data_IF_492869409968
#
_entry.id   IF_492869409968
#
_cell.length_a   1.000
_cell.length_b   1.000
_cell.length_c   1.000
_cell.angle_alpha   90.00
_cell.angle_beta   90.00
_cell.angle_gamma   90.00
#
_symmetry.space_group_name_H-M   'P 1'
#
loop_
_entity.id
_entity.type
_entity.pdbx_description
1 polymer ?
#
# COMPACT_ATOMS: atom_id res chain seq x y z
N UNK A 1 22.09 57.45 -23.56
CA UNK A 1 21.73 57.29 -23.52
C UNK A 1 21.75 55.84 -23.95
N UNK A 2 20.78 55.50 -23.92
CA UNK A 2 20.45 54.39 -23.58
C UNK A 2 20.63 53.65 -23.01
N UNK A 3 19.77 53.13 -22.76
CA UNK A 3 19.95 52.64 -22.32
C UNK A 3 19.07 51.47 -22.16
N UNK A 4 19.01 50.83 -21.97
CA UNK A 4 18.35 50.26 -22.30
C UNK A 4 17.81 48.79 -21.90
N UNK A 5 17.81 48.97 -21.38
CA UNK A 5 17.39 47.80 -21.10
C UNK A 5 16.95 47.04 -21.05
N UNK A 6 16.45 46.58 -20.61
CA UNK A 6 16.67 45.33 -20.51
C UNK A 6 15.77 44.66 -20.92
N UNK A 7 15.83 44.13 -20.48
CA UNK A 7 14.95 43.42 -20.74
C UNK A 7 14.82 42.55 -20.15
N UNK A 8 14.53 42.45 -19.69
CA UNK A 8 14.11 41.40 -18.50
C UNK A 8 13.56 40.58 -18.72
N UNK A 9 13.76 39.73 -19.20
CA UNK A 9 13.08 38.87 -19.41
C UNK A 9 12.81 38.13 -18.73
N UNK A 10 12.00 37.31 -18.02
CA UNK A 10 12.22 36.71 -17.42
C UNK A 10 10.93 35.85 -17.50
N UNK A 11 11.44 34.77 -17.51
CA UNK A 11 11.33 34.05 -17.67
C UNK A 11 10.39 33.30 -16.80
N UNK A 12 10.31 32.82 -16.83
CA UNK A 12 9.88 32.33 -16.05
C UNK A 12 9.31 31.06 -16.40
N UNK A 13 9.52 30.16 -15.89
CA UNK A 13 9.41 29.04 -15.83
C UNK A 13 8.46 28.61 -15.44
N UNK A 14 8.28 28.23 -14.98
CA UNK A 14 7.12 27.61 -14.22
C UNK A 14 7.15 26.11 -14.28
N UNK A 15 7.68 25.98 -14.17
CA UNK A 15 7.66 24.53 -13.31
C UNK A 15 6.79 23.87 -13.62
N UNK A 16 6.80 23.14 -14.45
CA UNK A 16 5.72 22.60 -14.08
C UNK A 16 5.25 21.50 -13.57
N UNK A 17 5.13 21.18 -12.56
CA UNK A 17 5.25 20.11 -11.77
C UNK A 17 4.98 19.30 -12.19
N UNK A 18 5.01 18.32 -12.44
CA UNK A 18 3.95 17.56 -13.00
C UNK A 18 4.03 16.81 -11.94
N UNK A 19 2.49 16.80 -11.64
CA UNK A 19 2.39 15.79 -10.62
C UNK A 19 1.94 15.01 -11.38
N UNK A 20 2.80 13.85 -11.36
CA UNK A 20 2.19 12.64 -11.21
C UNK A 20 1.87 12.05 -10.50
N UNK A 21 0.74 11.86 -11.06
CA UNK A 21 -0.53 11.27 -9.95
C UNK A 21 -0.03 10.19 -10.07
N UNK A 22 0.27 9.07 -9.03
CA UNK A 22 0.23 7.62 -8.95
C UNK A 22 -0.65 6.99 -9.25
N UNK A 23 -0.97 7.20 -10.40
CA UNK A 23 -1.73 7.48 -10.70
C UNK A 23 -2.03 5.30 -10.40
N UNK A 24 -2.14 4.64 -9.87
CA UNK A 24 -2.40 4.00 -9.76
C UNK A 24 -2.14 3.25 -8.57
N UNK A 25 -2.24 3.56 -7.96
CA UNK A 25 -2.17 2.97 -6.28
C UNK A 25 -3.62 3.04 -5.77
N UNK A 26 -4.24 1.83 -5.83
CA UNK A 26 -5.36 1.67 -5.64
C UNK A 26 -5.09 1.24 -4.23
N UNK A 27 -5.80 1.56 -3.04
CA UNK A 27 -5.73 0.93 -1.87
C UNK A 27 -6.55 0.18 -1.51
N UNK A 28 -6.43 -0.94 -1.35
CA UNK A 28 -7.33 -1.90 -0.84
C UNK A 28 -7.41 -1.98 0.49
N UNK A 29 -8.54 -1.41 0.90
CA UNK A 29 -9.09 -1.50 2.30
C UNK A 29 -9.32 -3.21 3.55
N UNK A 30 -8.39 -3.69 3.99
CA UNK A 30 -8.96 -4.77 4.35
C UNK A 30 -9.95 -4.72 6.03
N UNK A 31 -10.71 -5.53 6.36
CA UNK A 31 -11.29 -5.34 7.54
C UNK A 31 -10.82 -6.87 7.82
N UNK A 32 -10.57 -6.55 8.83
CA UNK A 32 -10.14 -8.15 10.15
C UNK A 32 -11.00 -8.35 11.14
N UNK A 33 -11.33 -9.26 11.76
CA UNK A 33 -11.87 -9.41 13.13
C UNK A 33 -11.33 -8.37 14.23
N UNK A 34 -12.79 -8.30 14.93
CA UNK A 34 -12.38 -7.61 16.23
C UNK A 34 -11.54 -5.95 15.68
N UNK A 35 -12.87 -5.60 14.50
CA UNK A 35 -12.54 -4.32 14.24
C UNK A 35 -11.61 -4.24 13.48
N UNK A 36 -10.34 -4.32 13.24
CA UNK A 36 -8.81 -3.95 13.01
C UNK A 36 -8.88 -3.64 11.43
N UNK A 37 -8.18 -2.49 11.22
CA UNK A 37 -8.07 -2.55 9.67
C UNK A 37 -7.05 -2.43 9.03
N UNK A 38 -6.81 -2.59 8.29
CA UNK A 38 -5.25 -1.63 7.51
C UNK A 38 -5.64 -1.65 5.54
N UNK A 39 -4.86 -1.13 4.86
CA UNK A 39 -4.64 -1.25 3.68
C UNK A 39 -3.60 -1.52 2.73
N UNK A 40 -3.81 -1.79 1.84
CA UNK A 40 -2.91 -2.48 0.80
C UNK A 40 -2.88 -1.81 -0.30
N UNK A 41 -1.36 -1.16 -0.44
CA UNK A 41 -1.71 -0.51 -1.80
C UNK A 41 -0.26 -1.78 -2.65
N UNK A 42 -0.90 -1.85 -3.78
CA UNK A 42 -0.52 -2.58 -4.55
C UNK A 42 -1.10 -3.73 -5.12
N UNK A 43 -0.47 -4.75 -6.30
CA UNK A 43 -1.47 -5.61 -7.07
C UNK A 43 -0.77 -7.17 -5.95
N UNK A 44 -1.44 -7.59 -5.45
CA UNK A 44 -1.42 -8.63 -4.38
C UNK A 44 -0.97 -9.75 -5.04
N UNK A 45 -1.69 -9.93 -6.43
CA UNK A 45 -1.77 -10.91 -7.18
C UNK A 45 -0.04 -10.96 -7.78
N UNK A 46 0.13 -9.89 -8.61
CA UNK A 46 0.89 -10.13 -9.15
C UNK A 46 2.56 -9.38 -9.11
N UNK A 47 2.66 -8.57 -8.15
CA UNK A 47 3.80 -7.93 -7.87
C UNK A 47 4.41 -8.45 -6.88
N UNK A 48 5.78 -7.91 -7.03
CA UNK A 48 6.75 -8.64 -5.70
C UNK A 48 6.97 -7.95 -4.78
N UNK A 49 6.35 -6.72 -4.69
CA UNK A 49 6.15 -5.73 -3.60
C UNK A 49 5.16 -4.89 -3.19
N UNK A 50 4.54 -5.23 -2.29
CA UNK A 50 3.12 -4.44 -1.96
C UNK A 50 3.71 -3.25 -0.85
N UNK A 51 2.51 -2.34 -0.28
CA UNK A 51 3.13 -1.70 0.83
C UNK A 51 1.78 -2.28 1.30
N UNK A 52 1.90 -2.30 2.97
CA UNK A 52 0.75 -2.51 3.78
C UNK A 52 0.64 -1.08 4.98
N UNK A 53 -0.06 -1.23 4.92
CA UNK A 53 -0.27 0.27 6.09
C UNK A 53 -1.55 -0.48 7.22
N UNK A 54 -0.21 -0.18 8.45
CA UNK A 54 -0.98 -1.23 9.70
C UNK A 54 -0.38 -0.19 10.79
N UNK A 55 -1.29 -0.04 11.85
CA UNK A 55 -1.27 0.39 13.41
C UNK A 55 -0.34 1.64 12.90
N UNK A 56 -0.28 2.10 12.21
CA UNK A 56 -0.10 3.83 11.94
C UNK A 56 1.60 3.92 11.16
N UNK A 57 2.03 2.84 11.03
CA UNK A 57 2.54 2.60 9.97
C UNK A 57 2.82 2.11 8.70
N UNK A 58 3.68 2.22 7.95
CA UNK A 58 3.58 1.72 6.39
C UNK A 58 4.79 0.79 6.16
N UNK A 59 4.25 0.00 5.73
CA UNK A 59 5.52 -1.46 5.62
C UNK A 59 5.66 -2.33 4.47
N UNK A 60 6.73 -1.87 3.29
CA UNK A 60 7.12 -2.58 2.23
C UNK A 60 7.33 -4.15 2.29
N UNK A 61 6.80 -4.94 1.94
CA UNK A 61 6.46 -6.38 1.98
C UNK A 61 7.07 -6.82 0.60
N UNK A 62 7.76 -7.43 0.88
CA UNK A 62 8.60 -8.55 0.01
C UNK A 62 7.91 -9.84 -0.57
N UNK A 63 7.40 -10.10 -1.22
CA UNK A 63 6.59 -11.04 -1.89
C UNK A 63 7.89 -12.71 -1.55
N UNK A 64 6.86 -13.61 -1.58
CA UNK A 64 8.01 -14.81 -1.12
C UNK A 64 6.77 -16.01 -1.26
N UNK A 65 8.20 -16.89 -1.79
CA UNK A 65 7.42 -17.64 -2.82
C UNK A 65 6.35 -18.65 -1.79
N UNK A 66 5.43 -19.61 -2.08
CA UNK A 66 4.97 -20.46 -1.49
C UNK A 66 4.39 -22.11 -2.18
N UNK A 67 4.07 -22.53 -1.31
CA UNK A 67 3.88 -23.84 -2.58
C UNK A 67 2.45 -24.19 -2.40
N UNK A 68 1.94 -23.38 -1.56
CA UNK A 68 -0.18 -23.76 -1.45
C UNK A 68 -0.66 -23.01 -1.93
N UNK A 69 -0.17 -22.22 -2.49
CA UNK A 69 -0.89 -21.05 -3.45
C UNK A 69 -1.65 -19.49 -2.71
N UNK A 70 -0.83 -19.69 -2.12
CA UNK A 70 -1.20 -18.61 -0.83
C UNK A 70 -0.56 -17.31 -1.64
N UNK A 71 -0.57 -16.21 -1.81
CA UNK A 71 0.41 -15.00 -1.51
C UNK A 71 0.86 -14.60 0.19
N UNK A 72 2.27 -14.89 -0.56
CA UNK A 72 2.49 -14.34 0.95
C UNK A 72 3.95 -13.61 0.61
N UNK A 73 3.86 -12.43 1.93
CA UNK A 73 4.49 -10.83 1.76
C UNK A 73 5.11 -10.89 2.97
N UNK A 74 6.61 -10.41 3.38
CA UNK A 74 7.58 -10.28 4.03
C UNK A 74 7.64 -9.05 4.52
N UNK A 75 7.78 -8.40 5.79
CA UNK A 75 8.89 -7.72 5.86
C UNK A 75 9.50 -7.65 7.05
N UNK A 76 11.02 -8.08 6.74
CA UNK A 76 12.17 -8.65 7.58
C UNK A 76 12.43 -7.31 9.05
N UNK A 77 12.06 -6.37 9.11
CA UNK A 77 12.54 -5.39 9.97
C UNK A 77 11.22 -5.56 10.97
N UNK A 78 10.16 -5.34 10.89
CA UNK A 78 9.21 -5.81 11.68
C UNK A 78 8.56 -7.21 12.18
N UNK A 79 9.07 -8.11 11.18
CA UNK A 79 8.74 -9.82 11.43
C UNK A 79 7.23 -9.49 10.90
N UNK A 80 6.55 -8.59 10.46
CA UNK A 80 4.91 -8.84 9.57
C UNK A 80 4.95 -9.82 8.66
N UNK A 81 4.39 -10.57 8.29
CA UNK A 81 3.93 -11.06 7.91
C UNK A 81 2.57 -11.56 6.92
N UNK A 82 2.55 -11.33 6.08
CA UNK A 82 0.70 -10.99 5.30
C UNK A 82 0.55 -11.76 4.27
N UNK A 83 -0.86 -12.81 4.80
CA UNK A 83 -1.20 -14.32 3.73
C UNK A 83 -2.25 -14.02 3.10
N UNK A 84 -2.07 -13.90 2.23
CA UNK A 84 -3.50 -13.82 1.68
C UNK A 84 -4.07 -15.38 0.94
N UNK A 85 -5.53 -15.38 0.95
CA UNK A 85 -5.71 -16.99 -0.13
C UNK A 85 -7.23 -16.24 -0.48
N UNK A 86 -7.35 -17.00 -1.33
CA UNK A 86 -8.55 -16.34 -2.00
C UNK A 86 -10.07 -15.91 -1.00
N UNK A 87 -10.01 -16.57 -0.10
CA UNK A 87 -11.10 -16.19 1.00
C UNK A 87 -11.05 -15.29 2.03
N UNK A 88 -9.91 -15.27 2.35
CA UNK A 88 -9.43 -13.95 3.55
C UNK A 88 -7.92 -14.21 3.32
N UNK A 89 -7.54 -13.35 4.72
CA UNK A 89 -6.13 -13.20 4.86
C UNK A 89 -5.93 -12.58 6.17
N UNK A 90 -4.52 -12.53 6.22
CA UNK A 90 -4.29 -12.73 7.63
C UNK A 90 -2.72 -11.89 7.83
N UNK A 91 -2.36 -11.11 9.12
CA UNK A 91 -1.00 -10.80 9.09
C UNK A 91 -0.59 -11.66 9.98
N UNK A 92 0.40 -12.00 10.41
CA UNK A 92 0.95 -12.37 11.24
C UNK A 92 2.39 -11.88 11.77
N UNK A 93 2.34 -11.39 13.27
CA UNK A 93 3.95 -11.42 13.44
C UNK A 93 4.73 -12.06 13.96
N UNK A 94 6.07 -12.24 12.95
CA UNK A 94 6.77 -13.48 13.56
C UNK A 94 7.69 -13.49 15.40
N UNK A 95 7.49 -12.16 15.38
CA UNK A 95 8.20 -11.71 16.89
C UNK A 95 7.03 -12.54 17.50
N UNK A 96 6.18 -12.23 17.70
CA UNK A 96 5.22 -12.78 18.73
C UNK A 96 4.89 -14.05 18.49
N UNK A 97 4.84 -14.73 17.32
CA UNK A 97 4.79 -15.77 16.94
C UNK A 97 3.09 -16.43 16.69
N UNK A 98 2.50 -15.37 16.39
CA UNK A 98 0.88 -15.00 16.21
C UNK A 98 0.43 -14.20 15.42
N UNK A 99 -0.66 -14.08 14.65
CA UNK A 99 -1.37 -13.67 13.88
C UNK A 99 -2.33 -12.34 14.85
N UNK A 100 -1.70 -10.78 14.26
CA UNK A 100 -1.89 -9.91 14.87
C UNK A 100 -3.62 -9.45 14.18
N UNK A 101 -4.11 -9.88 13.27
CA UNK A 101 -5.25 -9.31 12.46
C UNK A 101 -5.54 -10.64 11.43
N UNK A 102 -6.34 -11.01 11.96
CA UNK A 102 -7.22 -12.10 11.33
C UNK A 102 -8.28 -12.33 10.42
N UNK A 103 -8.90 -12.95 9.78
CA UNK A 103 -10.00 -12.89 9.31
C UNK A 103 -10.17 -11.77 8.34
N UNK A 104 -9.03 -11.44 7.55
CA UNK A 104 -8.91 -10.14 6.78
C UNK A 104 -9.99 -10.11 5.59
N UNK A 105 -10.76 -9.41 5.13
CA UNK A 105 -11.67 -9.28 3.98
C UNK A 105 -11.35 -7.98 3.48
N UNK A 106 -11.51 -8.14 2.30
CA UNK A 106 -11.96 -6.25 1.54
C UNK A 106 -13.00 -5.78 2.13
N UNK A 107 -13.15 -4.77 2.41
CA UNK A 107 -14.32 -4.20 3.04
C UNK A 107 -15.36 -3.74 2.41
N UNK A 108 -14.53 -3.44 1.67
CA UNK A 108 -15.46 -2.06 0.25
C UNK A 108 -16.62 -2.31 0.66
N UNK A 109 -16.87 -3.30 0.48
CA UNK A 109 -18.09 -3.33 -0.21
C UNK A 109 -19.41 -3.51 0.34
N UNK A 110 -19.51 -2.99 1.09
CA UNK A 110 -20.69 -3.59 2.29
C UNK A 110 -21.89 -3.28 1.31
N UNK A 111 -22.25 -3.41 0.80
CA UNK A 111 -23.29 -3.69 0.26
C UNK A 111 -24.44 -3.22 0.92
N UNK A 112 -25.04 -2.69 0.99
CA UNK A 112 -26.13 -2.54 1.70
C UNK A 112 -26.94 -3.66 2.25
N UNK A 113 -27.50 -4.23 2.01
CA UNK A 113 -28.62 -4.92 1.90
C UNK A 113 -29.30 -4.91 2.23
N UNK A 114 -29.91 -4.61 1.93
CA UNK A 114 -30.96 -4.96 2.59
C UNK A 114 -31.51 -4.80 2.35
#
# INVERSE_FOLDING_TARGET
MRSSISGAVIAVLIGSVALTASAGAMALDMMCESGKRMAIFGDQINDSVIELHWGGGAYQMQRVPTTTGAHRFEHSGSGLVWISIPAKAMLLDRKLGAPVANECRTGAIQRPRR
#
